data_IF_963051399486
#
_entry.id   IF_963051399486
#
_cell.length_a   1.000
_cell.length_b   1.000
_cell.length_c   1.000
_cell.angle_alpha   90.00
_cell.angle_beta   90.00
_cell.angle_gamma   90.00
#
_symmetry.space_group_name_H-M   'P 1'
#
loop_
_entity.id
_entity.type
_entity.pdbx_description
1 polymer ?
#
# COMPACT_ATOMS: atom_id res chain seq x y z
N UNK A 1 1.71 15.07 13.25
CA UNK A 1 1.30 14.92 12.29
C UNK A 1 0.60 15.65 11.88
N UNK A 2 0.87 17.16 10.92
CA UNK A 2 0.43 17.85 10.10
C UNK A 2 -1.08 17.46 9.45
N UNK A 3 -1.88 18.56 9.72
CA UNK A 3 -3.26 18.21 9.00
C UNK A 3 -2.70 17.85 7.51
N UNK A 4 -2.98 16.81 6.59
CA UNK A 4 -2.56 16.65 5.59
C UNK A 4 -3.52 17.47 4.11
N UNK A 5 -3.20 18.75 3.76
CA UNK A 5 -4.26 18.99 2.66
C UNK A 5 -4.60 17.94 1.50
N UNK A 6 -5.89 17.39 1.86
CA UNK A 6 -6.35 16.65 1.04
C UNK A 6 -7.78 16.91 0.14
N UNK A 7 -7.71 18.91 0.71
CA UNK A 7 -8.94 19.33 0.17
C UNK A 7 -9.17 19.18 -1.43
N UNK A 8 -9.87 18.85 -2.27
CA UNK A 8 -10.25 18.45 -3.28
C UNK A 8 -9.18 17.50 -4.26
N UNK A 9 -8.46 16.37 -3.35
CA UNK A 9 -7.76 15.27 -3.74
C UNK A 9 -8.93 14.23 -3.67
N UNK A 10 -9.52 13.34 -4.64
CA UNK A 10 -9.71 11.97 -4.41
C UNK A 10 -9.10 10.82 -3.52
N UNK A 11 -9.95 10.64 -2.12
CA UNK A 11 -9.15 9.80 -1.57
C UNK A 11 -8.67 8.28 -1.97
N UNK A 12 -7.56 8.07 -1.75
CA UNK A 12 -7.03 6.58 -2.26
C UNK A 12 -7.15 5.87 -0.80
N UNK A 13 -7.74 4.27 -1.37
CA UNK A 13 -7.97 3.36 -0.53
C UNK A 13 -6.37 2.28 -0.83
N UNK A 14 -5.61 1.92 0.49
CA UNK A 14 -4.87 0.76 -0.11
C UNK A 14 -5.44 -0.47 1.06
N UNK A 15 -5.66 -1.45 0.79
CA UNK A 15 -5.69 -2.62 1.22
C UNK A 15 -4.15 -3.34 1.49
N UNK A 16 -3.68 -3.80 2.87
CA UNK A 16 -2.42 -4.35 2.35
C UNK A 16 -2.94 -6.15 3.38
N UNK A 17 -2.31 -7.11 2.46
CA UNK A 17 -2.26 -8.50 3.13
C UNK A 17 -1.22 -8.85 2.81
N UNK A 18 -0.50 -9.52 4.39
CA UNK A 18 0.87 -9.53 4.89
C UNK A 18 0.58 -10.73 5.02
N UNK A 19 0.88 -11.70 4.21
CA UNK A 19 1.32 -13.40 4.64
C UNK A 19 2.95 -14.12 5.06
N UNK A 20 2.91 -15.12 5.42
CA UNK A 20 4.03 -15.82 5.56
C UNK A 20 4.65 -16.16 4.39
N UNK A 21 3.67 -15.92 3.04
CA UNK A 21 4.18 -16.55 1.36
C UNK A 21 4.92 -14.92 1.02
N UNK A 22 4.62 -13.79 0.91
CA UNK A 22 4.91 -12.54 0.27
C UNK A 22 3.33 -11.39 1.01
N UNK A 23 3.51 -10.59 0.13
CA UNK A 23 2.24 -8.90 0.37
C UNK A 23 1.88 -9.06 -0.69
N UNK A 24 0.30 -9.00 -0.38
CA UNK A 24 -0.75 -8.63 -1.65
C UNK A 24 -1.26 -7.20 -1.59
N UNK A 25 -0.96 -6.15 -2.41
CA UNK A 25 -1.68 -4.35 -2.34
C UNK A 25 -3.01 -4.34 -3.30
N UNK A 26 -3.53 -3.81 -2.63
CA UNK A 26 -4.55 -3.40 -3.72
C UNK A 26 -5.36 -1.52 -3.36
N UNK A 27 -5.13 -1.03 -4.14
CA UNK A 27 -5.04 0.33 -4.57
C UNK A 27 -6.35 0.70 -5.63
N UNK A 28 -7.28 1.35 -4.58
CA UNK A 28 -8.33 2.14 -5.65
C UNK A 28 -8.41 3.79 -5.16
N UNK A 29 -8.31 4.16 -6.33
CA UNK A 29 -8.63 5.65 -6.13
C UNK A 29 -10.20 6.68 -6.08
N UNK A 30 -10.82 5.54 -4.70
CA UNK A 30 -11.86 6.31 -3.93
C UNK A 30 -12.96 4.80 -3.90
N UNK A 31 -13.80 4.55 -3.08
CA UNK A 31 -14.63 4.08 -2.89
C UNK A 31 -15.69 3.43 -3.92
N UNK A 32 -15.81 2.65 -4.53
CA UNK A 32 -16.44 1.92 -5.56
C UNK A 32 -15.54 1.48 -6.76
N UNK A 33 -14.37 2.10 -6.91
CA UNK A 33 -13.66 1.16 -7.92
C UNK A 33 -12.86 0.50 -7.78
N UNK A 34 -12.66 -0.41 -8.71
CA UNK A 34 -11.92 -1.58 -8.73
C UNK A 34 -10.48 -1.52 -8.51
N UNK A 35 -9.88 -2.50 -7.59
CA UNK A 35 -8.68 -1.54 -7.25
C UNK A 35 -7.55 -2.77 -8.11
N UNK A 36 -6.19 -1.73 -8.38
CA UNK A 36 -5.55 -2.66 -9.14
C UNK A 36 -4.73 -3.41 -7.89
N UNK A 37 -4.54 -4.65 -8.44
CA UNK A 37 -3.89 -5.96 -7.42
C UNK A 37 -2.23 -5.76 -7.37
N UNK A 38 -1.22 -5.73 -6.31
CA UNK A 38 0.17 -6.13 -7.05
C UNK A 38 0.48 -7.32 -5.73
N UNK A 39 1.07 -8.11 -6.28
CA UNK A 39 1.68 -8.54 -5.71
C UNK A 39 3.11 -9.15 -5.49
N UNK A 40 3.44 -9.18 -4.47
CA UNK A 40 5.34 -9.39 -3.91
C UNK A 40 5.44 -10.99 -3.50
N UNK A 41 5.98 -11.31 -3.90
CA UNK A 41 6.24 -12.97 -3.17
C UNK A 41 7.55 -13.20 -2.03
N UNK A 42 7.81 -11.65 -1.65
CA UNK A 42 8.80 -11.55 -0.29
C UNK A 42 8.23 -11.23 0.87
N UNK A 43 7.84 -11.95 1.68
CA UNK A 43 7.92 -11.95 2.65
C UNK A 43 8.00 -10.50 3.50
N UNK A 44 7.15 -9.98 4.38
CA UNK A 44 7.54 -8.66 5.16
C UNK A 44 8.76 -9.69 6.30
N UNK A 45 10.12 -8.69 6.33
CA UNK A 45 10.85 -9.06 7.49
C UNK A 45 10.06 -8.92 9.39
N UNK A 46 10.16 -9.82 10.08
CA UNK A 46 9.27 -9.77 11.32
C UNK A 46 10.49 -9.56 12.17
N UNK A 47 10.59 -9.63 13.09
CA UNK A 47 11.51 -9.53 14.80
C UNK A 47 10.43 -9.55 15.72
N UNK A 48 11.41 -9.27 17.06
CA UNK A 48 10.71 -9.22 18.02
C UNK A 48 9.44 -8.41 18.39
N UNK A 49 9.51 -7.24 17.30
CA UNK A 49 8.25 -5.94 17.94
C UNK A 49 7.59 -5.94 16.54
N UNK A 50 6.88 -7.41 15.59
CA UNK A 50 6.49 -7.73 15.06
C UNK A 50 7.17 -7.23 13.39
N UNK A 51 6.14 -6.85 12.46
CA UNK A 51 6.77 -6.38 11.21
C UNK A 51 7.39 -5.08 11.41
N UNK A 52 8.58 -5.33 10.00
CA UNK A 52 9.74 -4.38 9.85
C UNK A 52 8.74 -2.93 8.86
N UNK A 53 8.43 -2.21 9.76
CA UNK A 53 7.57 -1.43 8.77
C UNK A 53 8.26 -0.38 7.58
N UNK A 54 9.82 -0.46 7.72
CA UNK A 54 10.79 0.30 6.43
C UNK A 54 10.45 -1.10 5.60
N UNK A 55 10.68 -2.14 5.86
CA UNK A 55 10.46 -3.44 4.38
C UNK A 55 9.18 -3.17 4.23
N UNK A 56 8.01 -2.95 4.66
CA UNK A 56 6.86 -2.74 4.36
C UNK A 56 6.80 -1.63 3.15
N UNK A 57 6.78 -0.39 3.54
CA UNK A 57 7.06 0.58 2.88
C UNK A 57 7.97 0.52 1.81
N UNK A 58 9.48 -0.55 2.14
CA UNK A 58 9.74 -0.52 0.36
C UNK A 58 8.94 -1.45 -0.65
N UNK A 59 7.85 -1.75 -0.10
CA UNK A 59 7.54 -2.62 -0.85
C UNK A 59 6.46 -2.54 -1.60
N UNK A 60 5.66 -1.37 -0.52
CA UNK A 60 4.40 -0.81 -0.69
C UNK A 60 4.64 0.63 -1.79
N UNK A 61 5.40 1.16 -0.98
CA UNK A 61 5.58 2.52 -1.77
C UNK A 61 5.73 2.66 -3.45
N UNK A 62 6.53 1.92 -4.00
CA UNK A 62 6.53 1.17 -5.85
C UNK A 62 5.29 0.98 -5.60
N UNK A 63 4.35 0.07 -5.59
CA UNK A 63 3.20 -0.57 -6.29
C UNK A 63 2.33 0.63 -5.82
N UNK A 64 2.27 1.54 -4.61
CA UNK A 64 1.25 2.19 -4.97
C UNK A 64 1.38 3.88 -6.19
N UNK A 65 2.67 3.86 -6.46
CA UNK A 65 2.96 4.71 -7.07
C UNK A 65 2.79 4.22 -8.87
N UNK A 66 2.99 3.28 -8.90
CA UNK A 66 2.32 2.39 -10.05
C UNK A 66 1.06 2.15 -10.34
N UNK A 67 0.16 2.56 -9.20
CA UNK A 67 -1.39 2.01 -9.43
C UNK A 67 -1.99 3.79 -9.46
N UNK A 68 -1.50 4.50 -9.05
CA UNK A 68 -2.23 5.82 -9.24
C UNK A 68 -1.77 6.09 -10.18
N UNK A 69 -2.56 7.05 -11.33
CA UNK A 69 -2.66 7.81 -12.90
C UNK A 69 -1.21 9.02 -12.34
N UNK A 70 -0.64 8.74 -13.10
CA UNK A 70 0.35 10.36 -13.07
C UNK A 70 -0.66 11.27 -13.49
N UNK A 71 -0.54 12.26 -12.73
CA UNK A 71 -1.58 13.86 -12.07
C UNK A 71 -1.02 14.34 -12.67
#
# INVERSE_FOLDING_TARGET
MPPYDTAGREPVVVGVDSGGSGVRFAVAGGPYREPRVLVSRVPVRTGPEGISAAHLLEQLLPAVRGALPEG
#
